data_IF_888523903777
#
_entry.id   IF_888523903777
#
_cell.length_a   1.000
_cell.length_b   1.000
_cell.length_c   1.000
_cell.angle_alpha   90.00
_cell.angle_beta   90.00
_cell.angle_gamma   90.00
#
_symmetry.space_group_name_H-M   'P 1'
#
loop_
_entity.id
_entity.type
_entity.pdbx_description
1 polymer ?
#
# COMPACT_ATOMS: atom_id res chain seq x y z
N UNK A 1 9.71 -10.32 -8.27
CA UNK A 1 8.83 -9.02 -8.47
C UNK A 1 7.44 -9.09 -9.26
N UNK A 2 6.54 -8.04 -9.06
CA UNK A 2 5.63 -8.09 -9.58
C UNK A 2 4.80 -7.12 -9.71
N UNK A 3 3.85 -6.67 -10.81
CA UNK A 3 3.06 -5.37 -10.84
C UNK A 3 1.87 -5.83 -10.51
N UNK A 4 1.30 -4.73 -9.48
CA UNK A 4 0.12 -5.26 -9.24
C UNK A 4 -0.74 -3.70 -8.88
N UNK A 5 -2.33 -3.94 -9.55
CA UNK A 5 -2.95 -2.49 -8.96
C UNK A 5 -3.07 -2.56 -7.57
N UNK A 6 -3.01 -0.93 -7.24
CA UNK A 6 -3.06 -0.45 -5.89
C UNK A 6 -4.16 -0.89 -4.71
N UNK A 7 -5.61 -1.30 -6.05
CA UNK A 7 -7.27 -2.10 -5.20
C UNK A 7 -6.44 -3.34 -4.98
N UNK A 8 -5.53 -3.89 -5.65
CA UNK A 8 -5.07 -4.91 -5.23
C UNK A 8 -4.42 -5.63 -3.72
N UNK A 9 -4.05 -4.77 -3.59
CA UNK A 9 -3.58 -4.55 -2.26
C UNK A 9 -3.78 -4.18 -0.61
N UNK A 10 -4.80 -3.08 -1.16
CA UNK A 10 -5.20 -1.81 -0.81
C UNK A 10 -6.58 -2.15 -0.88
N UNK A 11 -8.17 -2.10 0.14
CA UNK A 11 -9.26 -1.70 0.51
C UNK A 11 -9.39 -0.44 0.31
N UNK A 12 -10.44 0.08 -0.06
CA UNK A 12 -10.80 1.45 -0.35
C UNK A 12 -12.12 1.34 0.83
N UNK A 13 -12.35 2.23 2.03
CA UNK A 13 -13.64 2.57 2.41
C UNK A 13 -14.23 4.09 2.45
N UNK A 14 -15.24 3.73 1.84
CA UNK A 14 -15.61 4.92 0.55
C UNK A 14 -16.41 5.68 2.02
N UNK A 15 -16.67 5.16 2.98
CA UNK A 15 -17.80 5.95 4.21
C UNK A 15 -16.60 7.09 5.32
N UNK A 16 -15.56 6.75 5.10
CA UNK A 16 -14.44 7.60 5.86
C UNK A 16 -13.39 7.89 4.70
N UNK A 17 -13.24 7.66 3.92
CA UNK A 17 -12.28 7.92 2.59
C UNK A 17 -10.99 7.33 3.00
N UNK A 18 -10.98 6.52 3.75
CA UNK A 18 -9.65 5.49 4.05
C UNK A 18 -9.29 4.19 3.50
N UNK A 19 -8.08 4.01 3.68
CA UNK A 19 -7.36 2.57 2.99
C UNK A 19 -6.93 1.69 3.78
N UNK A 20 -7.11 0.31 3.75
CA UNK A 20 -6.56 -0.63 4.56
C UNK A 20 -5.77 -1.90 3.87
N UNK A 21 -4.73 -1.88 4.25
CA UNK A 21 -3.91 -2.99 3.67
C UNK A 21 -4.87 -4.39 3.45
N UNK A 22 -5.21 -5.47 2.24
CA UNK A 22 -5.69 -6.18 2.78
C UNK A 22 -4.58 -7.41 3.08
N UNK A 23 -3.36 -7.52 3.13
CA UNK A 23 -2.30 -8.33 3.61
C UNK A 23 -1.05 -7.34 4.24
N UNK A 24 -0.31 -7.77 4.74
CA UNK A 24 0.65 -7.03 5.31
C UNK A 24 1.66 -6.40 4.23
N UNK A 25 2.28 -5.69 4.19
CA UNK A 25 3.01 -4.64 3.34
C UNK A 25 4.11 -3.60 4.06
N UNK A 26 5.09 -3.51 3.38
CA UNK A 26 6.60 -3.06 3.92
C UNK A 26 6.95 -2.20 2.52
N UNK A 27 6.99 -0.72 3.26
CA UNK A 27 7.27 -0.03 2.21
C UNK A 27 8.32 0.58 2.97
N UNK A 28 9.54 0.69 2.22
CA UNK A 28 11.10 1.49 3.23
C UNK A 28 11.11 0.20 4.10
N UNK A 29 11.16 1.41 5.51
CA UNK A 29 11.64 1.12 6.55
C UNK A 29 9.88 0.50 7.57
N UNK A 30 9.07 1.05 7.00
CA UNK A 30 7.51 0.88 7.63
C UNK A 30 6.91 -0.19 7.12
N UNK A 31 6.48 -1.02 8.09
CA UNK A 31 6.04 -2.22 8.13
C UNK A 31 4.06 -2.16 8.65
N UNK A 32 3.45 -2.17 7.75
CA UNK A 32 2.10 -2.67 8.28
C UNK A 32 0.65 -3.11 7.51
N UNK A 33 0.02 -3.29 8.26
CA UNK A 33 -0.65 -4.83 7.60
C UNK A 33 -2.48 -4.49 8.18
N UNK A 34 -3.78 -5.54 7.55
CA UNK A 34 -4.70 -5.49 7.95
C UNK A 34 -5.12 -4.91 9.45
N UNK A 35 -6.23 -3.50 9.30
CA UNK A 35 -6.36 -3.11 10.84
C UNK A 35 -5.74 -1.86 11.03
N UNK A 36 -4.92 -1.86 9.96
CA UNK A 36 -4.37 -0.07 9.65
C UNK A 36 -4.92 0.64 8.96
N UNK A 37 -6.05 2.18 9.38
CA UNK A 37 -6.41 2.53 8.01
C UNK A 37 -5.75 4.01 8.35
N UNK A 38 -5.62 4.44 6.86
CA UNK A 38 -4.74 5.87 6.39
C UNK A 38 -5.53 6.46 5.15
N UNK A 39 -5.67 7.65 5.46
CA UNK A 39 -6.53 8.49 4.27
C UNK A 39 -5.51 9.00 3.16
N UNK A 40 -6.16 10.24 2.66
CA UNK A 40 -5.02 10.70 1.71
C UNK A 40 -4.13 11.27 2.83
N UNK A 41 -3.02 12.13 2.18
CA UNK A 41 -1.76 12.65 2.79
C UNK A 41 -1.10 11.83 3.50
N UNK A 42 -0.95 10.57 3.94
CA UNK A 42 -0.32 9.92 4.49
C UNK A 42 0.81 9.49 4.27
N UNK A 43 2.23 9.83 4.43
CA UNK A 43 3.59 9.24 3.83
C UNK A 43 4.28 8.22 4.72
N UNK A 44 4.65 7.08 3.68
CA UNK A 44 5.19 6.09 3.87
C UNK A 44 6.53 5.86 3.46
N UNK A 45 7.98 5.65 3.98
CA UNK A 45 9.15 5.72 3.69
C UNK A 45 9.75 6.88 2.45
N UNK A 46 8.65 8.27 3.09
CA UNK A 46 9.06 8.70 2.13
C UNK A 46 8.27 8.95 0.81
N UNK A 47 7.72 7.91 0.44
CA UNK A 47 6.63 7.88 -0.52
C UNK A 47 5.39 8.75 -0.16
N UNK A 48 4.68 9.09 -0.59
CA UNK A 48 2.96 10.04 -0.29
C UNK A 48 2.00 9.02 -1.27
N UNK A 49 1.17 8.86 -0.02
CA UNK A 49 0.06 7.75 -0.45
C UNK A 49 -0.35 7.98 -1.99
N UNK A 50 -0.73 9.57 -1.67
CA UNK A 50 -1.84 10.23 -2.91
C UNK A 50 -1.19 10.01 -4.03
N UNK A 51 0.73 9.66 -4.55
CA UNK A 51 0.78 9.14 -5.45
C UNK A 51 0.48 7.80 -6.10
N UNK A 52 0.64 7.15 -4.97
CA UNK A 52 0.40 5.56 -5.06
C UNK A 52 -0.63 5.12 -5.35
N UNK A 53 -2.18 5.93 -4.74
CA UNK A 53 -3.64 5.55 -5.27
C UNK A 53 -3.86 5.31 -7.19
N UNK A 54 -4.25 4.56 -7.05
CA UNK A 54 -5.01 4.65 -8.62
C UNK A 54 -3.40 4.01 -9.25
N UNK A 55 -2.37 3.97 -8.75
CA UNK A 55 -1.34 3.63 -10.03
C UNK A 55 -0.73 2.28 -9.77
N UNK A 56 -0.12 1.71 -10.75
CA UNK A 56 0.68 0.58 -10.54
C UNK A 56 1.61 0.34 -9.58
N UNK A 57 1.60 -0.73 -8.51
CA UNK A 57 3.06 -1.27 -7.73
C UNK A 57 3.87 -2.10 -8.16
N UNK A 58 5.10 -1.57 -8.42
CA UNK A 58 5.92 -2.77 -8.19
C UNK A 58 6.16 -3.40 -6.48
N UNK A 59 6.15 -4.72 -6.73
CA UNK A 59 6.03 -5.74 -5.43
C UNK A 59 6.81 -6.91 -5.43
N UNK A 60 7.39 -7.27 -4.24
CA UNK A 60 7.65 -8.48 -3.70
C UNK A 60 7.73 -9.12 -2.79
N UNK A 61 7.00 -10.35 -2.88
CA UNK A 61 6.31 -10.89 -1.69
C UNK A 61 7.48 -11.70 -1.03
N UNK A 62 7.15 -11.52 0.18
CA UNK A 62 8.46 -12.88 0.74
C UNK A 62 6.91 -13.24 1.92
N UNK A 63 6.95 -14.63 1.35
CA UNK A 63 6.20 -15.07 2.72
C UNK A 63 4.50 -14.57 2.64
N UNK A 64 4.62 -13.96 3.76
CA UNK A 64 2.96 -13.17 3.80
C UNK A 64 3.36 -11.68 3.96
N UNK A 65 4.62 -11.24 3.90
CA UNK A 65 4.99 -9.51 3.45
C UNK A 65 5.05 -9.51 1.83
N UNK A 66 4.35 -8.04 1.91
CA UNK A 66 4.09 -7.98 0.27
C UNK A 66 4.90 -6.54 0.20
N UNK A 67 6.34 -6.24 0.06
CA UNK A 67 7.49 -5.30 -0.23
C UNK A 67 7.02 -4.68 -1.72
N UNK A 68 6.59 -3.04 -1.24
CA UNK A 68 6.68 -2.21 -2.06
C UNK A 68 7.94 -1.74 -2.15
N UNK A 69 8.12 -1.87 -3.85
CA UNK A 69 9.56 -1.82 -3.99
C UNK A 69 9.53 -0.34 -5.27
N UNK A 70 8.57 0.22 -5.79
CA UNK A 70 8.62 1.27 -6.85
C UNK A 70 6.89 1.08 -6.72
N UNK A 71 6.61 2.86 -7.41
CA UNK A 71 5.23 2.99 -7.94
C UNK A 71 5.68 3.74 -9.46
N UNK A 72 4.89 3.39 -10.22
CA UNK A 72 4.22 3.67 -11.26
C UNK A 72 3.08 4.23 -12.23
#
# INVERSE_FOLDING_TARGET
>A
MARVTFDTIFASHTEDNSYEPRQRIRVGSVEFGPGVRFTRGVAFGGVEFDQVIGHELEVETQGDLLVIKGVY
#
